data_IF_077843073634
#
_entry.id   IF_077843073634
#
_cell.length_a   1.000
_cell.length_b   1.000
_cell.length_c   1.000
_cell.angle_alpha   90.00
_cell.angle_beta   90.00
_cell.angle_gamma   90.00
#
_symmetry.space_group_name_H-M   'P 1'
#
loop_
_entity.id
_entity.type
_entity.pdbx_description
1 polymer ?
#
# COMPACT_ATOMS: atom_id res chain seq x y z
N UNK A 1 25.50 10.18 -2.99
CA UNK A 1 24.55 10.27 -4.04
C UNK A 1 23.29 9.07 -3.64
N UNK A 2 22.03 9.58 -2.73
CA UNK A 2 21.00 9.18 -2.18
C UNK A 2 20.17 8.73 -3.53
N UNK A 3 19.97 7.76 -4.08
CA UNK A 3 19.04 6.83 -4.56
C UNK A 3 17.85 6.70 -4.18
N UNK A 4 16.59 7.47 -4.57
CA UNK A 4 15.30 7.74 -4.07
C UNK A 4 14.59 6.33 -3.40
N UNK A 5 14.38 5.41 -2.40
CA UNK A 5 14.01 4.87 -1.94
C UNK A 5 12.23 4.58 -2.79
N UNK A 6 11.69 3.44 -2.75
CA UNK A 6 10.46 3.72 -2.77
C UNK A 6 10.05 2.14 -2.51
N UNK A 7 9.08 1.91 -1.97
CA UNK A 7 8.21 0.68 -1.49
C UNK A 7 6.60 0.52 -2.19
N UNK A 8 6.70 -0.30 -2.98
CA UNK A 8 5.74 -0.57 -3.47
C UNK A 8 4.77 -1.96 -2.72
N UNK A 9 3.69 -1.21 -2.58
CA UNK A 9 2.85 -2.07 -2.13
C UNK A 9 1.79 -2.47 -2.80
N UNK A 10 1.40 -3.64 -3.39
CA UNK A 10 0.34 -4.24 -4.43
C UNK A 10 -0.83 -4.82 -3.22
N UNK A 11 -1.97 -4.55 -2.91
CA UNK A 11 -2.95 -5.24 -2.13
C UNK A 11 -4.28 -5.63 -3.30
N UNK A 12 -3.95 -7.11 -3.11
CA UNK A 12 -5.74 -7.46 -3.49
C UNK A 12 -6.49 -7.08 -3.11
N UNK A 13 -7.12 -5.97 -3.25
CA UNK A 13 -8.81 -5.44 -2.91
C UNK A 13 -9.72 -6.24 -2.54
N UNK A 14 -9.56 -7.57 -2.92
CA UNK A 14 -10.67 -8.73 -2.07
C UNK A 14 -10.71 -8.91 -1.13
N UNK A 15 -9.06 -8.98 -0.58
CA UNK A 15 -8.95 -10.03 0.46
C UNK A 15 -8.48 -9.08 1.45
N UNK A 16 -9.69 -9.31 2.18
CA UNK A 16 -9.40 -8.27 3.42
C UNK A 16 -8.96 -8.30 4.86
N UNK A 17 -9.10 -9.77 4.62
CA UNK A 17 -8.70 -10.87 5.92
C UNK A 17 -7.12 -10.62 5.74
N UNK A 18 -6.62 -10.64 4.99
CA UNK A 18 -4.61 -10.88 4.72
C UNK A 18 -4.15 -9.11 5.13
N UNK A 19 -5.07 -8.26 5.13
CA UNK A 19 -4.51 -6.82 5.22
C UNK A 19 -4.13 -6.58 6.52
N UNK A 20 -4.16 -7.31 7.59
CA UNK A 20 -3.81 -7.02 9.15
C UNK A 20 -2.37 -7.40 9.08
N UNK A 21 -2.16 -8.27 7.80
CA UNK A 21 -0.62 -9.02 7.71
C UNK A 21 0.26 -8.13 7.00
N UNK A 22 -0.35 -7.32 5.99
CA UNK A 22 0.16 -6.61 5.19
C UNK A 22 0.36 -5.59 5.65
N UNK A 23 0.19 -4.91 6.93
CA UNK A 23 0.28 -3.72 7.26
C UNK A 23 1.43 -3.91 8.35
N UNK A 24 1.23 -5.29 8.71
CA UNK A 24 2.43 -5.65 9.76
C UNK A 24 3.60 -5.69 8.95
N UNK A 25 4.17 -6.43 7.87
CA UNK A 25 5.00 -6.08 7.02
C UNK A 25 5.65 -5.10 6.63
N UNK A 26 4.46 -4.11 6.41
CA UNK A 26 4.67 -2.92 5.92
C UNK A 26 5.54 -1.82 7.12
N UNK A 27 4.86 -1.67 8.39
CA UNK A 27 5.28 -1.42 9.41
C UNK A 27 6.72 -1.61 9.75
N UNK A 28 7.09 -2.97 9.39
CA UNK A 28 8.41 -3.82 9.88
C UNK A 28 9.69 -3.31 8.46
N UNK A 29 8.92 -3.09 7.74
CA UNK A 29 9.28 -2.79 6.33
C UNK A 29 10.07 -0.91 6.53
N UNK A 30 9.55 -0.39 7.08
CA UNK A 30 9.40 1.30 7.25
C UNK A 30 10.27 1.33 8.27
N UNK A 31 10.59 0.26 9.77
CA UNK A 31 11.24 0.73 10.30
C UNK A 31 12.56 0.18 10.40
N UNK A 32 13.09 -0.11 8.79
CA UNK A 32 14.45 -0.62 8.46
C UNK A 32 15.11 0.45 8.16
N UNK A 33 16.52 0.90 8.55
CA UNK A 33 17.17 2.04 8.34
C UNK A 33 17.25 2.61 6.74
N UNK A 34 17.31 1.51 6.05
CA UNK A 34 17.59 1.81 4.72
C UNK A 34 16.31 2.40 3.84
N UNK A 35 15.00 2.11 4.43
CA UNK A 35 14.07 2.57 3.88
C UNK A 35 13.39 3.73 5.04
N UNK A 36 14.17 4.26 5.66
CA UNK A 36 13.85 5.37 6.55
C UNK A 36 13.25 6.79 5.79
N UNK A 37 13.44 6.74 4.46
CA UNK A 37 13.22 7.97 4.10
C UNK A 37 12.50 7.48 2.23
N UNK A 38 12.01 5.81 2.50
CA UNK A 38 11.65 5.55 1.31
C UNK A 38 9.74 6.28 1.24
N UNK A 39 9.83 6.80 0.13
CA UNK A 39 8.00 6.80 -0.21
C UNK A 39 6.93 5.68 -0.63
N UNK A 40 5.76 5.74 -0.32
CA UNK A 40 5.03 4.21 -0.28
C UNK A 40 3.93 4.79 -1.66
N UNK A 41 4.19 3.42 -2.37
CA UNK A 41 3.03 3.80 -3.48
C UNK A 41 2.16 2.51 -3.01
N UNK A 42 0.88 2.36 -2.86
CA UNK A 42 -0.19 1.34 -2.40
C UNK A 42 -0.84 1.31 -3.64
N UNK A 43 -0.82 0.01 -4.81
CA UNK A 43 -1.34 -0.24 -5.61
C UNK A 43 -3.11 -0.82 -5.16
N UNK A 44 -4.06 -0.63 -4.91
CA UNK A 44 -5.27 -1.29 -4.48
C UNK A 44 -5.39 -1.88 -5.95
N UNK A 45 -5.46 -3.14 -6.38
CA UNK A 45 -5.39 -3.73 -7.70
C UNK A 45 -6.54 -4.80 -7.05
N UNK A 46 -7.26 -5.02 -8.63
CA UNK A 46 -8.70 -6.22 -8.42
C UNK A 46 -10.01 -4.94 -8.08
N UNK A 47 -9.38 -3.85 -8.34
CA UNK A 47 -11.05 -2.69 -8.33
C UNK A 47 -12.16 -3.28 -9.89
N UNK A 48 -11.79 -4.06 -10.61
CA UNK A 48 -12.85 -4.46 -11.59
C UNK A 48 -13.82 -5.08 -11.21
N UNK A 49 -13.51 -5.88 -9.51
CA UNK A 49 -14.23 -7.24 -8.74
C UNK A 49 -15.32 -6.40 -7.88
N UNK A 50 -16.44 -6.73 -7.77
CA UNK A 50 -17.52 -6.27 -6.97
C UNK A 50 -17.21 -6.70 -5.89
N UNK A 51 -17.17 -5.99 -4.15
CA UNK A 51 -16.93 -5.88 -3.06
C UNK A 51 -15.23 -5.84 -2.59
N UNK A 52 -14.30 -5.40 -4.29
CA UNK A 52 -12.88 -4.84 -3.72
C UNK A 52 -13.19 -3.19 -2.66
N UNK A 53 -12.19 -3.38 -1.45
CA UNK A 53 -12.12 -2.45 -1.14
C UNK A 53 -11.65 -0.95 -1.78
N UNK A 54 -12.48 0.13 -1.21
CA UNK A 54 -12.02 1.29 -1.91
C UNK A 54 -10.60 1.71 -0.94
N UNK A 55 -10.09 2.89 -1.71
CA UNK A 55 -8.64 3.51 -1.26
C UNK A 55 -9.03 3.96 0.31
N UNK A 56 -10.31 4.47 0.96
CA UNK A 56 -10.49 4.99 2.09
C UNK A 56 -10.37 3.88 3.26
N UNK A 57 -10.94 2.72 2.92
CA UNK A 57 -11.06 1.34 3.49
C UNK A 57 -9.70 0.67 4.09
N UNK A 58 -8.75 0.49 2.50
CA UNK A 58 -7.25 0.04 2.59
C UNK A 58 -6.52 1.09 3.34
N UNK A 59 -6.38 2.26 3.38
CA UNK A 59 -6.02 3.52 4.21
C UNK A 59 -6.66 3.10 5.33
N UNK A 60 -7.54 2.83 5.80
CA UNK A 60 -7.99 2.38 7.11
C UNK A 60 -7.56 1.23 7.76
N UNK A 61 -7.61 -0.06 7.15
CA UNK A 61 -7.11 -1.04 7.43
C UNK A 61 -5.47 -1.00 7.53
N UNK A 62 -4.69 -0.26 7.27
CA UNK A 62 -3.70 -0.13 7.12
C UNK A 62 -2.59 0.90 8.12
N UNK A 63 -3.67 1.34 8.49
CA UNK A 63 -3.71 2.53 9.39
C UNK A 63 -2.47 3.51 8.92
N UNK A 64 -2.56 3.93 7.52
CA UNK A 64 -1.78 4.73 7.21
C UNK A 64 -1.24 6.43 7.31
N UNK A 65 -2.52 6.94 7.99
CA UNK A 65 -2.63 7.81 8.71
C UNK A 65 -1.16 8.25 9.87
N UNK A 66 -1.16 6.86 10.37
CA UNK A 66 0.17 6.77 11.37
C UNK A 66 1.00 6.80 11.18
N UNK A 67 1.62 6.92 9.76
CA UNK A 67 2.84 6.68 9.23
C UNK A 67 2.98 8.45 8.96
N UNK A 68 3.82 9.22 9.60
CA UNK A 68 4.01 10.18 9.60
C UNK A 68 5.19 10.49 8.87
N UNK A 69 6.46 9.58 9.08
CA UNK A 69 7.71 9.71 8.33
C UNK A 69 8.20 9.24 7.22
N UNK A 70 6.91 8.96 6.12
CA UNK A 70 7.16 8.45 4.96
C UNK A 70 5.79 8.85 4.41
N UNK A 71 5.83 9.86 3.00
CA UNK A 71 4.61 9.94 2.22
C UNK A 71 4.03 8.89 1.42
N UNK A 72 3.11 9.31 1.16
CA UNK A 72 2.10 7.47 1.14
C UNK A 72 1.35 7.91 -0.37
N UNK A 73 1.15 7.30 -1.17
CA UNK A 73 -0.33 7.20 -2.31
C UNK A 73 -0.64 6.33 -2.29
N UNK A 74 -2.27 6.19 -2.15
CA UNK A 74 -2.89 5.24 -3.02
C UNK A 74 -3.28 5.03 -4.63
N UNK A 75 -2.90 4.25 -5.33
CA UNK A 75 -3.65 4.35 -6.83
C UNK A 75 -4.95 3.41 -6.78
N UNK A 76 -5.41 3.34 -7.13
CA UNK A 76 -6.83 1.97 -7.76
C UNK A 76 -6.19 1.99 -8.77
N UNK A 77 -5.58 0.55 -9.22
CA UNK A 77 -5.35 -0.27 -10.39
C UNK A 77 -6.64 -1.53 -10.49
N UNK A 78 -6.29 -2.25 -11.67
CA UNK A 78 -6.74 -3.29 -12.31
C UNK A 78 -5.32 -4.10 -13.37
N UNK A 79 -4.66 -5.20 -13.10
CA UNK A 79 -3.88 -5.84 -13.30
C UNK A 79 -4.17 -6.71 -14.30
N UNK A 80 -5.21 -6.81 -14.75
CA UNK A 80 -5.40 -7.39 -16.16
C UNK A 80 -6.22 -6.27 -17.15
N UNK A 81 -6.73 -5.38 -16.82
CA UNK A 81 -6.87 -4.31 -17.90
C UNK A 81 -5.80 -2.88 -18.05
N UNK A 82 -4.68 -2.99 -17.22
CA UNK A 82 -3.45 -2.41 -17.19
C UNK A 82 -4.10 -0.81 -16.63
N UNK A 83 -5.65 -0.38 -16.21
CA UNK A 83 -5.83 0.65 -16.02
C UNK A 83 -5.55 1.30 -14.60
N UNK A 84 -5.07 1.88 -14.10
CA UNK A 84 -4.08 2.33 -12.97
C UNK A 84 -2.81 3.56 -13.09
#
# INVERSE_FOLDING_TARGET
>A
MISPQFVIVVIDSTDRERLAVTREELYRMLAHEELSKAAVLIYANKQDLKGSMSAAEISKQLDLTSIKEHRWQIQSCCALTGEG
#
